data_IF_294138475214
#
_entry.id   IF_294138475214
#
_cell.length_a   1.000
_cell.length_b   1.000
_cell.length_c   1.000
_cell.angle_alpha   90.00
_cell.angle_beta   90.00
_cell.angle_gamma   90.00
#
_symmetry.space_group_name_H-M   'P 1'
#
loop_
_entity.id
_entity.type
_entity.pdbx_description
1 polymer ?
#
# COMPACT_ATOMS: atom_id res chain seq x y z
N UNK A 1 24.97 39.54 -31.18
CA UNK A 1 26.63 39.20 -32.22
C UNK A 1 27.82 39.34 -30.91
N UNK A 2 28.32 38.40 -30.57
CA UNK A 2 29.25 37.53 -29.96
C UNK A 2 29.47 36.11 -29.79
N UNK A 3 30.00 35.08 -30.92
CA UNK A 3 30.17 34.04 -30.89
C UNK A 3 31.35 33.71 -29.76
N UNK A 4 30.97 33.07 -29.09
CA UNK A 4 32.53 32.05 -28.16
C UNK A 4 32.30 31.18 -28.25
N UNK A 5 33.33 30.31 -29.18
CA UNK A 5 33.60 28.65 -29.13
C UNK A 5 34.82 28.89 -28.43
N UNK A 6 34.52 27.66 -27.21
CA UNK A 6 35.90 26.95 -26.49
C UNK A 6 35.60 25.27 -26.40
N UNK A 7 35.72 24.63 -26.88
CA UNK A 7 37.05 23.59 -26.96
C UNK A 7 37.02 22.12 -25.76
N UNK A 8 36.63 21.24 -26.60
CA UNK A 8 36.92 20.17 -25.73
C UNK A 8 38.40 19.93 -25.36
N UNK A 9 38.53 19.30 -23.92
CA UNK A 9 39.68 18.47 -23.25
C UNK A 9 39.18 17.39 -22.92
N UNK A 10 39.35 16.16 -23.50
CA UNK A 10 39.00 14.75 -23.21
C UNK A 10 40.76 14.81 -22.04
N UNK A 11 40.10 14.12 -21.06
CA UNK A 11 41.09 13.92 -20.14
C UNK A 11 40.45 12.31 -19.99
N UNK A 12 41.03 11.53 -20.46
CA UNK A 12 41.06 10.17 -19.56
C UNK A 12 41.91 9.74 -18.92
N UNK A 13 41.09 9.40 -17.87
CA UNK A 13 42.05 9.01 -16.46
C UNK A 13 41.57 7.74 -16.13
N UNK A 14 42.31 6.46 -16.71
CA UNK A 14 41.85 4.84 -16.04
C UNK A 14 42.49 5.07 -14.51
N UNK A 15 41.58 4.29 -13.51
CA UNK A 15 42.03 3.78 -12.76
C UNK A 15 41.12 3.60 -11.53
N UNK A 16 40.39 2.30 -11.19
CA UNK A 16 40.92 2.14 -9.96
C UNK A 16 39.26 1.06 -9.74
N UNK A 17 39.25 -0.21 -9.90
CA UNK A 17 38.15 -0.94 -9.66
C UNK A 17 38.25 -0.97 -8.23
N UNK A 18 36.68 -0.34 -8.09
CA UNK A 18 36.36 -1.11 -6.59
C UNK A 18 34.44 -1.69 -6.56
N UNK A 19 35.15 -3.04 -7.12
CA UNK A 19 33.60 -3.87 -6.90
C UNK A 19 32.61 -3.17 -5.70
N UNK A 20 31.76 -2.66 -5.87
CA UNK A 20 30.55 -2.21 -4.76
C UNK A 20 29.09 -2.41 -6.10
N UNK A 21 28.69 -3.98 -5.79
CA UNK A 21 27.55 -5.07 -6.16
C UNK A 21 26.28 -3.97 -6.14
N UNK A 22 26.35 -2.75 -6.68
CA UNK A 22 25.07 -2.71 -7.00
C UNK A 22 24.84 -2.64 -8.68
N UNK A 23 23.60 -3.29 -9.03
CA UNK A 23 23.39 -3.68 -10.01
C UNK A 23 22.84 -1.78 -10.57
N UNK A 24 23.37 -1.26 -11.47
CA UNK A 24 23.25 -0.13 -12.83
C UNK A 24 21.87 -0.58 -13.23
N UNK A 25 20.79 0.01 -12.88
CA UNK A 25 19.73 -0.07 -13.58
C UNK A 25 19.44 0.67 -14.44
N UNK A 26 19.38 -0.22 -16.10
CA UNK A 26 19.42 0.74 -16.94
C UNK A 26 17.78 1.27 -17.06
N UNK A 27 17.92 2.90 -16.98
CA UNK A 27 16.81 3.60 -17.01
C UNK A 27 16.42 3.83 -18.63
N UNK A 28 17.07 3.01 -19.47
CA UNK A 28 16.36 3.59 -20.77
C UNK A 28 15.62 2.67 -21.02
N UNK A 29 15.12 1.82 -20.12
CA UNK A 29 14.18 0.17 -20.53
C UNK A 29 12.81 0.71 -20.05
N UNK A 30 12.68 1.69 -19.34
CA UNK A 30 11.28 2.12 -18.74
C UNK A 30 11.33 3.87 -19.37
N UNK A 31 9.66 3.65 -19.73
CA UNK A 31 9.01 4.90 -19.97
C UNK A 31 9.33 6.10 -18.19
N UNK A 32 9.38 7.79 -18.57
CA UNK A 32 9.72 7.98 -17.57
C UNK A 32 7.90 8.22 -16.71
N UNK A 33 7.88 7.61 -15.65
CA UNK A 33 6.80 7.55 -15.24
C UNK A 33 6.92 7.91 -13.35
N UNK A 34 5.66 9.04 -13.29
CA UNK A 34 5.54 9.50 -11.65
C UNK A 34 3.78 8.79 -11.85
N UNK A 35 4.38 8.16 -10.12
CA UNK A 35 3.32 7.36 -9.30
C UNK A 35 3.03 8.39 -8.45
N UNK A 36 1.20 8.48 -8.00
CA UNK A 36 1.12 9.11 -6.59
C UNK A 36 0.76 7.75 -5.97
N UNK A 37 1.07 7.65 -4.80
CA UNK A 37 0.64 6.54 -4.36
C UNK A 37 -0.08 7.04 -2.90
N UNK A 38 -0.98 6.63 -2.44
CA UNK A 38 -1.72 7.19 -1.41
C UNK A 38 -1.97 5.94 -0.19
N UNK A 39 -1.61 6.29 0.96
CA UNK A 39 -1.97 5.49 1.80
C UNK A 39 -2.55 5.84 3.22
N UNK A 40 -3.68 4.91 3.80
CA UNK A 40 -4.09 5.22 5.17
C UNK A 40 -3.22 5.73 6.43
N UNK A 41 -2.41 4.94 6.70
CA UNK A 41 -1.27 5.51 7.53
C UNK A 41 -1.56 6.86 7.99
N UNK A 42 -1.33 6.76 9.19
CA UNK A 42 -1.06 8.35 10.06
C UNK A 42 0.35 9.03 9.86
N UNK A 43 1.16 7.81 9.25
CA UNK A 43 2.92 8.08 9.77
C UNK A 43 3.61 7.03 8.92
N UNK A 44 4.72 7.27 8.34
CA UNK A 44 5.84 6.73 7.80
C UNK A 44 6.19 4.76 8.79
N UNK A 45 6.10 5.09 9.98
CA UNK A 45 5.87 4.01 10.61
C UNK A 45 4.56 3.50 10.88
N UNK A 46 3.77 3.55 10.08
CA UNK A 46 2.87 3.07 10.04
C UNK A 46 3.36 1.50 8.77
N UNK A 47 2.58 0.33 8.97
CA UNK A 47 2.67 -0.52 8.10
C UNK A 47 2.50 -0.94 6.88
N UNK A 48 1.17 -0.21 6.55
CA UNK A 48 0.80 -0.01 5.33
C UNK A 48 1.49 1.24 4.79
N UNK A 49 2.18 2.32 5.48
CA UNK A 49 3.63 3.28 4.62
C UNK A 49 4.61 2.42 4.83
N UNK A 50 4.44 1.99 5.66
CA UNK A 50 6.17 1.51 5.38
C UNK A 50 6.38 -0.24 4.11
N UNK A 51 4.94 -0.25 3.96
CA UNK A 51 4.86 -1.07 2.61
C UNK A 51 5.25 -0.15 1.17
N UNK A 52 4.38 0.54 1.20
CA UNK A 52 4.81 2.10 0.48
C UNK A 52 6.25 2.39 0.36
N UNK A 53 6.93 3.03 1.13
CA UNK A 53 8.13 3.16 1.51
C UNK A 53 9.19 2.03 0.88
N UNK A 54 8.74 0.72 0.85
CA UNK A 54 9.75 -0.60 0.20
C UNK A 54 9.15 -0.27 -0.92
N UNK A 55 7.78 -0.21 -1.07
CA UNK A 55 7.74 -0.31 -3.03
C UNK A 55 8.45 0.95 -3.66
N UNK A 56 8.19 1.91 -2.97
CA UNK A 56 8.95 3.28 -3.57
C UNK A 56 10.29 2.87 -3.83
N UNK A 57 10.91 2.57 -2.70
CA UNK A 57 12.42 2.31 -3.03
C UNK A 57 13.01 1.27 -3.91
N UNK A 58 12.38 0.12 -4.40
CA UNK A 58 12.34 -0.74 -5.24
C UNK A 58 12.02 -0.58 -6.38
N UNK A 59 10.85 -0.39 -6.49
CA UNK A 59 10.26 0.50 -8.43
C UNK A 59 11.43 1.55 -8.79
N UNK A 60 12.10 2.82 -8.16
CA UNK A 60 12.57 3.57 -8.21
C UNK A 60 14.29 3.04 -8.51
N UNK A 61 15.05 2.26 -7.82
CA UNK A 61 16.21 1.71 -8.14
C UNK A 61 15.94 0.83 -8.71
N UNK A 62 14.83 -0.09 -8.97
CA UNK A 62 14.63 -1.61 -10.59
C UNK A 62 14.46 -0.61 -11.61
N UNK A 63 13.98 0.80 -11.72
CA UNK A 63 13.90 1.46 -12.82
C UNK A 63 15.28 2.21 -13.07
N UNK A 64 15.88 2.46 -12.07
CA UNK A 64 16.97 3.21 -12.57
C UNK A 64 16.44 4.91 -12.69
N UNK A 65 15.53 4.95 -11.81
CA UNK A 65 14.77 6.44 -11.42
C UNK A 65 14.01 6.63 -12.59
N UNK A 66 13.73 5.73 -13.72
CA UNK A 66 12.76 6.20 -14.49
C UNK A 66 11.51 6.61 -14.10
N UNK A 67 11.00 5.35 -12.64
CA UNK A 67 9.86 5.75 -11.95
C UNK A 67 10.32 6.38 -11.41
N UNK A 68 9.22 6.98 -10.76
CA UNK A 68 9.25 7.90 -9.26
C UNK A 68 8.00 7.51 -8.62
N UNK A 69 8.12 7.40 -7.71
CA UNK A 69 6.80 7.27 -6.25
C UNK A 69 7.14 8.55 -5.11
N UNK A 70 5.80 9.11 -5.53
CA UNK A 70 5.31 10.10 -4.06
C UNK A 70 3.96 9.71 -3.46
N UNK A 71 4.66 9.40 -1.98
CA UNK A 71 3.95 8.58 -1.22
C UNK A 71 3.32 10.13 -0.31
N UNK A 72 1.49 9.76 -0.30
CA UNK A 72 1.04 10.62 0.19
C UNK A 72 0.04 10.00 1.38
N UNK A 73 0.88 10.60 3.01
CA UNK A 73 -0.38 9.65 4.12
C UNK A 73 -1.82 10.16 4.36
N UNK A 74 -1.91 9.28 5.21
CA UNK A 74 -3.43 9.78 5.75
C UNK A 74 -4.44 10.14 4.86
N UNK A 75 -4.81 9.97 3.63
CA UNK A 75 -5.25 9.35 2.33
C UNK A 75 -5.49 11.16 2.34
N UNK A 76 -4.20 11.80 2.41
CA UNK A 76 -4.17 12.83 2.24
C UNK A 76 -4.92 13.89 0.58
N UNK A 77 -4.40 13.42 -0.41
CA UNK A 77 -5.70 13.41 -1.57
C UNK A 77 -6.86 13.19 -1.78
N UNK A 78 -7.39 12.52 -0.66
CA UNK A 78 -8.76 12.65 -0.41
C UNK A 78 -9.27 13.64 0.85
N UNK A 79 -8.47 14.48 1.07
CA UNK A 79 -8.81 15.17 2.14
C UNK A 79 -8.58 14.20 3.52
N UNK A 80 -8.19 13.06 3.65
CA UNK A 80 -8.49 11.93 4.79
C UNK A 80 -10.03 11.40 4.62
N UNK A 81 -10.54 11.27 4.00
CA UNK A 81 -11.20 10.06 3.41
C UNK A 81 -11.49 8.80 2.72
N UNK A 82 -10.99 8.34 3.42
CA UNK A 82 -10.42 6.52 2.42
C UNK A 82 -11.77 5.82 2.04
N UNK A 83 -12.98 6.06 2.01
CA UNK A 83 -13.49 5.80 0.88
C UNK A 83 -13.28 6.59 -0.37
N UNK A 84 -13.36 8.00 -0.24
CA UNK A 84 -12.95 8.86 -1.49
C UNK A 84 -11.41 8.52 -2.05
N UNK A 85 -10.22 7.73 -0.90
CA UNK A 85 -9.42 7.39 -1.41
C UNK A 85 -9.68 6.62 -2.62
N UNK A 86 -10.06 5.41 -2.16
CA UNK A 86 -10.44 4.42 -3.23
C UNK A 86 -10.85 4.83 -4.38
N UNK A 87 -12.31 5.88 -4.56
CA UNK A 87 -12.42 6.25 -5.50
C UNK A 87 -11.64 7.29 -6.71
N UNK A 88 -10.98 8.34 -6.04
CA UNK A 88 -9.68 8.58 -6.94
C UNK A 88 -8.92 7.45 -7.89
N UNK A 89 -8.90 6.00 -7.17
CA UNK A 89 -7.97 4.77 -7.88
C UNK A 89 -8.75 4.63 -8.97
N UNK A 90 -10.02 4.75 -8.60
CA UNK A 90 -10.98 3.80 -9.55
C UNK A 90 -11.16 5.01 -10.31
N UNK A 91 -11.29 6.18 -10.37
CA UNK A 91 -11.13 6.95 -11.72
C UNK A 91 -10.18 7.38 -12.47
N UNK A 92 -8.62 6.76 -11.64
CA UNK A 92 -7.41 6.92 -12.39
C UNK A 92 -6.71 8.27 -11.96
N UNK A 93 -7.02 9.33 -10.79
CA UNK A 93 -6.31 10.76 -10.76
C UNK A 93 -5.62 10.17 -9.97
N UNK A 94 -5.83 9.16 -9.01
CA UNK A 94 -4.23 8.83 -8.26
C UNK A 94 -4.16 6.73 -8.89
N UNK A 95 -2.90 7.07 -9.11
CA UNK A 95 -2.33 5.81 -10.16
C UNK A 95 -2.38 4.59 -8.60
N UNK A 96 -2.23 4.71 -7.48
CA UNK A 96 -1.86 3.27 -6.34
C UNK A 96 -2.51 3.89 -4.91
N UNK A 97 -2.94 2.81 -4.16
CA UNK A 97 -3.46 3.13 -2.75
C UNK A 97 -2.80 1.72 -2.51
N UNK A 98 -3.11 2.30 -1.10
CA UNK A 98 -2.56 0.78 0.00
C UNK A 98 -4.04 1.16 1.25
N UNK A 99 -4.84 0.38 0.87
CA UNK A 99 -6.17 0.54 1.86
C UNK A 99 -6.10 -0.61 3.07
N UNK A 100 -6.81 -1.02 3.75
CA UNK A 100 -7.27 -2.29 4.32
C UNK A 100 -8.49 -2.64 3.95
N UNK A 101 -8.62 -4.31 3.39
CA UNK A 101 -9.85 -5.01 3.06
C UNK A 101 -11.33 -3.88 3.42
N UNK A 102 -11.05 -4.32 4.11
CA UNK A 102 -12.39 -3.47 5.38
C UNK A 102 -12.63 -2.26 5.04
N UNK A 103 -12.49 -1.47 4.24
CA UNK A 103 -12.22 -0.15 3.36
C UNK A 103 -12.39 -0.93 2.06
N UNK A 104 -12.08 -1.00 1.00
CA UNK A 104 -11.97 -1.79 0.45
C UNK A 104 -13.66 -2.44 0.30
N UNK A 105 -14.01 -3.63 1.01
CA UNK A 105 -15.56 -3.61 1.21
C UNK A 105 -16.37 -2.32 0.62
N UNK A 106 -16.30 -1.10 0.99
CA UNK A 106 -17.17 -0.11 0.76
C UNK A 106 -17.44 0.20 -1.05
N UNK A 107 -16.63 -0.39 -1.59
CA UNK A 107 -16.66 -0.39 -3.24
C UNK A 107 -16.56 -2.32 -3.81
N UNK A 108 -16.53 -3.29 -3.14
CA UNK A 108 -16.61 -4.43 -3.74
C UNK A 108 -16.82 -5.17 -2.24
N UNK A 109 -18.00 -5.26 -1.86
CA UNK A 109 -18.94 -6.03 -0.04
C UNK A 109 -18.12 -7.28 0.09
N UNK A 110 -17.73 -7.96 -0.91
CA UNK A 110 -17.22 -9.70 -0.83
C UNK A 110 -15.78 -9.36 -0.72
N UNK A 111 -15.06 -8.63 -0.24
CA UNK A 111 -13.35 -8.10 0.26
C UNK A 111 -13.54 -8.43 1.44
N UNK A 112 -15.05 -7.93 2.10
CA UNK A 112 -15.39 -8.20 3.63
C UNK A 112 -14.52 -9.92 3.96
N UNK A 113 -14.93 -10.70 3.67
CA UNK A 113 -14.48 -12.12 3.69
C UNK A 113 -12.81 -11.97 4.16
N UNK A 114 -11.94 -11.11 3.73
CA UNK A 114 -10.57 -11.35 4.11
C UNK A 114 -10.51 -10.41 5.49
N UNK A 115 -11.18 -10.18 6.17
CA UNK A 115 -11.21 -9.60 7.76
C UNK A 115 -12.48 -10.13 8.90
N UNK A 116 -12.38 -11.31 8.36
CA UNK A 116 -13.55 -12.11 9.07
C UNK A 116 -12.64 -12.32 10.39
N UNK A 117 -13.31 -12.58 11.22
CA UNK A 117 -12.65 -13.11 12.56
C UNK A 117 -12.20 -14.51 12.52
N UNK A 118 -11.27 -15.00 13.20
CA UNK A 118 -10.84 -16.31 13.43
C UNK A 118 -10.42 -16.80 11.56
N UNK A 119 -10.52 -16.24 10.80
CA UNK A 119 -10.55 -17.01 9.45
C UNK A 119 -9.30 -17.52 9.17
N UNK A 120 -8.03 -16.65 9.75
CA UNK A 120 -6.45 -17.03 10.52
C UNK A 120 -6.08 -17.25 11.20
N UNK A 121 -5.00 -18.71 11.67
CA UNK A 121 -4.68 -18.58 13.09
C UNK A 121 -3.40 -17.77 13.37
N UNK A 122 -3.02 -17.51 12.13
CA UNK A 122 -1.29 -16.47 12.36
C UNK A 122 -1.35 -15.91 11.36
N UNK A 123 -0.18 -15.07 11.12
CA UNK A 123 0.60 -14.53 9.74
C UNK A 123 0.64 -15.36 8.53
N UNK A 124 1.54 -16.70 8.91
CA UNK A 124 1.56 -17.22 8.11
C UNK A 124 0.59 -18.22 7.40
N UNK A 125 -0.44 -18.36 7.54
CA UNK A 125 -1.47 -18.65 7.28
C UNK A 125 -2.56 -18.21 6.38
N UNK A 126 -2.07 -16.05 7.02
CA UNK A 126 -2.83 -14.94 6.02
C UNK A 126 -2.02 -14.85 4.74
N UNK A 127 -0.80 -14.97 5.19
CA UNK A 127 0.46 -14.72 4.28
C UNK A 127 0.09 -16.17 3.31
N UNK A 128 0.15 -16.98 3.11
CA UNK A 128 -0.79 -18.15 2.42
C UNK A 128 -1.55 -17.68 1.49
N UNK A 129 -2.49 -17.47 2.25
CA UNK A 129 -3.86 -17.12 1.66
C UNK A 129 -3.61 -16.22 0.55
N UNK A 130 -2.93 -14.77 1.01
CA UNK A 130 -3.37 -13.65 0.28
C UNK A 130 -2.44 -13.92 -1.17
N UNK A 131 -0.71 -14.76 -0.79
CA UNK A 131 -0.22 -15.22 -2.21
C UNK A 131 -0.86 -16.34 -2.76
N UNK A 132 -1.54 -17.07 -2.39
CA UNK A 132 -2.73 -18.01 -3.46
C UNK A 132 -3.56 -17.36 -3.99
N UNK A 133 -4.77 -18.93 -3.04
CA UNK A 133 -6.41 -18.44 -3.79
C UNK A 133 -7.12 -17.14 -3.10
N UNK A 134 -6.52 -16.56 -2.00
CA UNK A 134 -6.77 -14.89 -1.67
C UNK A 134 -6.68 -13.92 -2.42
N UNK A 135 -5.30 -13.99 -2.93
CA UNK A 135 -5.11 -12.82 -4.14
C UNK A 135 -5.57 -13.42 -5.41
N UNK A 136 -5.88 -14.50 -5.69
CA UNK A 136 -6.28 -14.76 -6.99
C UNK A 136 -7.55 -14.14 -6.88
N UNK A 137 -8.60 -14.58 -5.88
CA UNK A 137 -9.99 -13.72 -5.69
C UNK A 137 -9.70 -12.26 -5.59
N UNK A 138 -8.82 -12.05 -4.92
CA UNK A 138 -8.71 -10.40 -4.86
C UNK A 138 -8.66 -9.62 -6.10
N UNK A 139 -7.83 -10.38 -7.19
CA UNK A 139 -7.03 -9.68 -8.20
C UNK A 139 -8.59 -9.87 -8.93
N UNK A 140 -9.26 -11.33 -9.18
CA UNK A 140 -10.36 -10.86 -10.10
C UNK A 140 -11.66 -10.47 -9.82
N UNK A 141 -11.66 -9.95 -8.41
CA UNK A 141 -13.17 -9.02 -7.92
C UNK A 141 -12.83 -7.81 -8.10
N UNK A 142 -11.55 -7.16 -7.89
CA UNK A 142 -10.99 -5.71 -8.11
C UNK A 142 -10.92 -5.48 -9.61
N UNK A 143 -10.96 -6.75 -10.43
CA UNK A 143 -10.52 -6.26 -11.78
C UNK A 143 -11.98 -5.90 -12.07
N UNK A 144 -12.82 -6.00 -11.77
CA UNK A 144 -14.49 -5.88 -11.73
C UNK A 144 -14.88 -4.19 -11.60
N UNK A 145 -13.77 -3.44 -10.86
CA UNK A 145 -13.77 -1.99 -10.64
C UNK A 145 -13.14 -1.48 -11.44
N UNK A 146 -12.54 -2.07 -12.32
CA UNK A 146 -11.17 -1.27 -12.87
C UNK A 146 -9.74 -0.99 -12.30
N UNK A 147 -9.87 -1.67 -10.81
CA UNK A 147 -8.50 -1.54 -10.49
C UNK A 147 -7.45 -2.86 -10.50
N UNK A 148 -6.18 -3.09 -10.44
CA UNK A 148 -5.35 -3.99 -10.34
C UNK A 148 -5.01 -4.39 -9.44
N UNK A 149 -5.18 -5.70 -8.61
CA UNK A 149 -4.51 -5.87 -7.25
C UNK A 149 -2.84 -6.47 -6.92
N UNK A 150 -2.36 -5.28 -6.57
CA UNK A 150 -0.79 -5.79 -7.03
C UNK A 150 -0.46 -6.66 -6.09
N UNK A 151 -0.82 -6.96 -4.45
CA UNK A 151 -0.78 -7.81 -3.55
C UNK A 151 -0.99 -7.10 -1.79
N UNK A 152 -0.61 -7.11 -0.84
CA UNK A 152 -1.24 -7.28 0.52
C UNK A 152 -0.19 -7.16 1.16
N UNK A 153 0.03 -5.91 2.32
CA UNK A 153 0.85 -6.38 2.82
C UNK A 153 0.28 -6.35 4.87
N UNK A 154 1.23 -7.29 5.74
CA UNK A 154 -0.01 -6.93 7.02
C UNK A 154 -0.23 -6.02 7.73
N UNK A 155 -1.51 -5.60 8.53
CA UNK A 155 -1.63 -5.06 9.07
C UNK A 155 -1.98 -5.37 11.02
N UNK A 156 -1.85 -6.63 10.87
CA UNK A 156 -1.60 -7.36 12.45
C UNK A 156 -3.14 -7.50 12.86
N UNK A 157 -3.39 -8.47 13.41
CA UNK A 157 -5.01 -8.91 14.32
C UNK A 157 -5.64 -7.96 14.90
N UNK A 158 -6.70 -8.16 14.52
CA UNK A 158 -7.56 -6.97 15.75
C UNK A 158 -7.30 -7.03 17.14
N UNK A 159 -7.41 -6.47 17.63
CA UNK A 159 -7.58 -6.19 19.50
C UNK A 159 -8.61 -5.67 19.81
N UNK A 160 -9.39 -6.33 20.99
CA UNK A 160 -10.37 -4.97 21.61
C UNK A 160 -9.82 -4.25 22.79
N UNK A 161 -9.62 -2.77 23.01
CA UNK A 161 -8.62 -2.66 24.35
C UNK A 161 -10.13 -1.28 24.30
N UNK A 162 -10.48 -1.72 26.01
CA UNK A 162 -11.16 -0.46 26.55
C UNK A 162 -10.12 -0.16 27.99
N UNK A 163 -10.60 1.28 28.40
CA UNK A 163 -10.27 1.42 29.86
C UNK A 163 -11.44 1.24 31.04
N UNK A 164 -12.38 0.29 30.86
CA UNK A 164 -13.45 0.27 31.74
C UNK A 164 -12.98 -1.09 32.96
N UNK A 165 -12.95 -2.05 32.29
CA UNK A 165 -12.32 -3.84 33.07
C UNK A 165 -12.41 -4.82 31.62
N UNK A 166 -11.62 -5.67 32.23
CA UNK A 166 -11.52 -6.62 31.54
C UNK A 166 -12.43 -7.10 30.77
N UNK A 167 -12.40 -7.70 29.56
CA UNK A 167 -13.05 -8.46 28.46
C UNK A 167 -12.60 -9.97 28.49
N UNK A 168 -13.48 -10.97 29.18
CA UNK A 168 -12.82 -12.51 29.22
C UNK A 168 -13.88 -13.47 28.50
N UNK A 169 -15.04 -12.46 28.04
CA UNK A 169 -16.62 -13.05 27.70
C UNK A 169 -17.27 -12.35 26.99
N UNK A 170 -18.15 -12.56 25.72
CA UNK A 170 -19.03 -11.60 25.10
C UNK A 170 -19.71 -10.62 25.25
N UNK A 171 -20.30 -11.04 26.66
CA UNK A 171 -20.85 -10.05 27.62
C UNK A 171 -20.70 -9.57 28.16
N UNK A 172 -18.88 -9.21 28.45
CA UNK A 172 -18.70 -8.04 29.11
C UNK A 172 -18.16 -7.14 28.09
N UNK A 173 -18.75 -7.14 26.82
CA UNK A 173 -18.67 -6.24 25.88
C UNK A 173 -20.23 -5.31 25.68
N UNK A 174 -21.42 -5.54 26.50
CA UNK A 174 -22.41 -4.76 27.40
C UNK A 174 -22.07 -3.73 27.42
N UNK A 175 -22.47 -2.65 27.23
CA UNK A 175 -22.68 -1.22 27.56
C UNK A 175 -21.52 -0.62 27.61
N UNK A 176 -20.32 -1.23 26.98
CA UNK A 176 -19.42 -0.42 26.08
C UNK A 176 -19.38 0.72 24.56
N UNK A 177 -18.45 1.60 24.90
CA UNK A 177 -18.63 2.49 23.50
C UNK A 177 -17.64 1.91 22.87
N UNK A 178 -17.36 0.98 21.94
CA UNK A 178 -16.53 0.67 21.03
C UNK A 178 -16.33 1.04 19.81
N UNK A 179 -15.27 1.51 18.84
CA UNK A 179 -15.23 2.13 17.79
C UNK A 179 -14.88 0.82 16.91
N UNK A 180 -15.64 0.59 15.90
CA UNK A 180 -15.17 -0.72 15.07
C UNK A 180 -14.76 0.39 13.45
N UNK A 181 -14.47 -0.65 12.61
CA UNK A 181 -14.23 -0.25 11.07
C UNK A 181 -15.81 0.29 10.70
N UNK A 182 -15.76 0.75 10.03
CA UNK A 182 -17.17 0.77 9.20
C UNK A 182 -17.59 -0.37 8.39
N UNK A 183 -18.91 -0.53 8.00
CA UNK A 183 -19.09 -1.71 7.27
C UNK A 183 -20.32 -2.60 8.50
N UNK A 184 -21.72 -3.09 7.63
CA UNK A 184 -22.87 -3.27 8.17
C UNK A 184 -22.09 -4.65 8.61
N UNK A 185 -21.12 -5.73 8.24
CA UNK A 185 -20.53 -7.13 9.23
C UNK A 185 -20.27 -6.87 10.38
N UNK A 186 -19.74 -5.52 10.76
CA UNK A 186 -18.90 -5.22 12.04
C UNK A 186 -19.90 -4.47 12.99
N UNK A 187 -21.31 -4.24 12.31
CA UNK A 187 -22.16 -3.73 13.09
C UNK A 187 -23.19 -4.74 13.68
N UNK A 188 -22.81 -5.80 12.56
CA UNK A 188 -23.88 -7.27 13.09
C UNK A 188 -23.08 -8.31 14.07
N UNK A 189 -21.58 -7.83 13.71
CA UNK A 189 -20.88 -8.99 14.96
C UNK A 189 -20.32 -8.38 16.59
N UNK A 190 -20.52 -6.77 16.68
CA UNK A 190 -20.68 -6.67 17.60
C UNK A 190 -21.59 -5.94 18.26
#
# INVERSE_FOLDING_TARGET
IVLALCMVSALCACGNDSNNGGSDADSSKYDKISIDLSCNGQSDTANDCIGANLFKQYIEEQSGGAITVTIYNNDQLAGGNMTKGLELVMDGTVQMDIHSTSIISSIAPEAMVCTMPWLFSDYQAAEDAFFGAGGEYMTELLSTKGVTYLGAVHNGFKLITNSKHPIEQPEDLAGLKIRIPGGDFFMDFY
#
